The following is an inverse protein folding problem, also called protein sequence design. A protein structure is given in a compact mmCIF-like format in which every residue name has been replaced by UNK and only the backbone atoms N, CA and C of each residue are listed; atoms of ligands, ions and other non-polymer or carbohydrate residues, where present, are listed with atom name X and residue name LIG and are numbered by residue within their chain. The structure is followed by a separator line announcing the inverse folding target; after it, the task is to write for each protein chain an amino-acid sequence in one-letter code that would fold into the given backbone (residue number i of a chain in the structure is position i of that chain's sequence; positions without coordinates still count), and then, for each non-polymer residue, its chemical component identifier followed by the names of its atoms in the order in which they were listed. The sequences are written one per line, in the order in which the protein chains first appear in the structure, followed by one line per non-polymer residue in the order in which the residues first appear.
data_IF_940966748768
#
_entry.id   IF_940966748768
#
_cell.length_a   1.000
_cell.length_b   1.000
_cell.length_c   1.000
_cell.angle_alpha   90.00
_cell.angle_beta   90.00
_cell.angle_gamma   90.00
#
_symmetry.space_group_name_H-M   'P 1'
#
loop_
_entity.id
_entity.type
_entity.pdbx_description
1 polymer ?
#
# COMPACT_ATOMS: atom_id res chain seq x y z
N UNK A 1 -2.62 -12.50 6.08
CA UNK A 1 -2.58 -11.60 5.25
C UNK A 1 -1.34 -10.98 4.82
N UNK A 2 -0.40 -9.61 4.89
CA UNK A 2 0.54 -9.09 5.00
C UNK A 2 1.57 -9.81 4.83
N UNK A 3 1.76 -10.86 5.84
CA UNK A 3 2.81 -12.24 5.88
C UNK A 3 3.45 -12.87 3.82
N UNK A 4 2.34 -12.71 3.26
CA UNK A 4 2.52 -13.19 2.12
C UNK A 4 3.52 -12.48 0.98
N UNK A 5 3.33 -10.98 1.07
CA UNK A 5 4.10 -10.53 0.55
C UNK A 5 5.29 -9.73 0.98
N UNK A 6 5.21 -9.44 2.62
CA UNK A 6 6.58 -9.01 3.37
C UNK A 6 7.45 -9.82 3.73
N UNK A 7 6.66 -11.17 3.76
CA UNK A 7 7.44 -12.32 4.45
C UNK A 7 7.78 -12.15 6.28
N UNK A 8 8.71 -12.43 6.65
CA UNK A 8 9.80 -12.03 8.00
C UNK A 8 10.26 -10.99 7.81
N UNK A 9 10.44 -9.73 6.71
CA UNK A 9 11.36 -8.53 6.82
C UNK A 9 10.51 -7.89 7.43
N UNK A 10 9.44 -7.39 7.92
CA UNK A 10 8.34 -6.52 8.79
C UNK A 10 8.27 -7.26 10.21
N UNK A 11 8.66 -6.70 11.18
CA UNK A 11 8.38 -6.55 12.54
C UNK A 11 7.03 -6.32 13.03
N UNK A 12 6.09 -7.74 12.68
CA UNK A 12 4.52 -7.26 13.09
C UNK A 12 4.13 -7.06 14.67
N UNK A 13 5.17 -8.02 15.42
CA UNK A 13 4.90 -7.41 16.60
C UNK A 13 4.67 -6.34 17.30
N UNK A 14 5.18 -5.15 16.51
CA UNK A 14 5.67 -3.82 16.66
C UNK A 14 4.63 -3.06 15.89
N UNK A 15 3.45 -3.37 15.39
CA UNK A 15 2.75 -3.28 14.01
C UNK A 15 1.79 -2.97 15.11
N UNK A 16 0.59 -1.69 15.06
CA UNK A 16 -0.41 -1.82 16.09
C UNK A 16 -1.54 -1.30 14.86
N UNK A 17 -2.48 -1.88 14.78
CA UNK A 17 -3.87 -1.23 13.83
C UNK A 17 -4.87 -0.26 15.43
N UNK A 18 -4.63 0.82 15.61
CA UNK A 18 -5.64 1.70 16.19
C UNK A 18 -7.18 2.07 15.71
N UNK A 19 -7.83 1.15 16.67
CA UNK A 19 -9.77 2.31 15.93
C UNK A 19 -9.85 3.27 16.38
N UNK A 20 -9.27 4.45 15.81
CA UNK A 20 -9.44 5.99 16.62
C UNK A 20 -8.80 6.78 15.26
N UNK A 21 -8.70 7.94 15.35
CA UNK A 21 -7.74 9.22 14.67
C UNK A 21 -6.18 9.28 15.43
N UNK A 22 -5.43 9.51 14.52
CA UNK A 22 -3.81 9.57 14.97
C UNK A 22 -3.83 11.18 15.43
N UNK A 23 -4.93 12.12 14.78
CA UNK A 23 -4.34 13.57 14.44
C UNK A 23 -5.31 14.11 16.35
N UNK A 24 -4.95 14.88 16.60
CA UNK A 24 -5.70 15.28 18.21
C UNK A 24 -7.26 15.83 17.68
N UNK A 25 -8.13 15.60 18.89
CA UNK A 25 -9.30 16.14 18.34
C UNK A 25 -10.27 15.67 17.67
N UNK A 26 -9.69 14.20 17.43
CA UNK A 26 -10.73 13.48 16.14
C UNK A 26 -10.41 14.24 14.73
N UNK A 27 -9.50 14.89 14.49
CA UNK A 27 -9.46 15.88 13.46
C UNK A 27 -9.19 14.90 11.95
N UNK A 28 -8.91 13.52 11.92
CA UNK A 28 -8.94 12.66 11.35
C UNK A 28 -9.58 12.63 10.31
N UNK A 29 -10.21 12.89 8.62
CA UNK A 29 -11.17 12.69 7.88
C UNK A 29 -11.67 11.23 8.04
N UNK A 30 -13.10 11.21 8.75
CA UNK A 30 -14.01 10.06 9.06
C UNK A 30 -13.38 8.63 7.87
N UNK A 31 -13.20 9.56 6.30
CA UNK A 31 -13.30 8.36 4.87
C UNK A 31 -11.29 8.21 5.14
N UNK A 32 -10.26 8.69 5.77
CA UNK A 32 -9.29 8.28 5.54
C UNK A 32 -8.35 7.51 6.76
N UNK A 33 -7.79 6.62 6.00
CA UNK A 33 -7.09 6.01 7.39
C UNK A 33 -5.43 6.39 7.08
N UNK A 34 -4.43 6.59 8.11
CA UNK A 34 -3.45 6.75 7.56
C UNK A 34 -2.55 5.90 9.23
N UNK A 35 -0.91 5.90 8.66
CA UNK A 35 0.11 5.09 8.61
C UNK A 35 1.20 6.14 8.83
N UNK A 36 1.22 7.04 9.93
CA UNK A 36 2.17 8.02 10.11
C UNK A 36 3.93 7.31 10.70
N UNK A 37 3.84 6.87 11.16
CA UNK A 37 4.88 5.99 12.87
C UNK A 37 5.09 4.77 12.69
N UNK A 38 4.90 4.24 11.49
CA UNK A 38 4.72 2.55 11.61
C UNK A 38 3.64 1.30 12.73
N UNK A 39 2.32 2.41 12.69
CA UNK A 39 1.12 2.28 13.43
C UNK A 39 0.17 2.94 12.44
N UNK A 40 -1.04 1.77 12.04
CA UNK A 40 -2.28 2.25 11.67
C UNK A 40 -3.28 3.04 12.52
N UNK A 41 -4.15 4.04 11.84
CA UNK A 41 -5.11 4.76 12.38
C UNK A 41 -6.22 4.32 11.39
N UNK A 42 -7.18 4.29 11.95
CA UNK A 42 -8.81 4.07 11.42
C UNK A 42 -9.55 4.42 12.27
N UNK A 43 -10.67 5.45 11.53
CA UNK A 43 -11.71 6.30 12.10
C UNK A 43 -12.61 5.10 12.30
N UNK A 44 -13.48 4.97 13.57
CA UNK A 44 -14.44 3.96 13.56
C UNK A 44 -15.49 3.48 12.30
N UNK A 45 -15.73 4.47 11.99
CA UNK A 45 -16.59 4.11 10.61
C UNK A 45 -16.15 3.11 9.64
N UNK A 46 -14.19 3.01 9.36
CA UNK A 46 -13.70 2.03 8.37
C UNK A 46 -12.83 1.30 9.59
N UNK A 47 -12.77 1.58 10.59
CA UNK A 47 -11.79 0.41 11.42
C UNK A 47 -13.00 -1.34 11.03
N UNK A 48 -11.60 -2.40 10.96
CA UNK A 48 -12.28 -3.69 11.20
C UNK A 48 -11.43 -4.39 12.16
N UNK A 49 -12.31 -5.44 12.68
CA UNK A 49 -11.41 -6.24 13.54
C UNK A 49 -10.93 -7.16 12.94
N UNK A 50 -10.92 -7.58 11.64
CA UNK A 50 -10.06 -8.83 10.87
C UNK A 50 -10.05 -8.16 9.20
N UNK A 51 -9.07 -7.31 9.41
CA UNK A 51 -9.52 -7.09 7.53
C UNK A 51 -8.56 -8.43 6.11
N UNK A 52 -8.09 -9.25 7.02
CA UNK A 52 -8.26 -10.62 6.30
C UNK A 52 -9.48 -11.33 5.75
N UNK A 53 -10.36 -11.11 6.30
CA UNK A 53 -11.92 -11.27 6.30
C UNK A 53 -12.90 -10.61 5.67
N UNK A 54 -12.16 -9.76 5.17
CA UNK A 54 -13.19 -8.06 4.59
C UNK A 54 -13.11 -8.55 3.17
N UNK A 55 -14.13 -7.52 2.47
CA UNK A 55 -13.75 -7.17 1.17
C UNK A 55 -12.49 -6.92 0.47
N UNK A 56 -12.60 -7.25 -0.88
CA UNK A 56 -11.51 -7.06 -1.65
C UNK A 56 -10.83 -5.57 -1.60
N UNK A 57 -11.61 -4.54 -1.65
CA UNK A 57 -11.32 -3.06 -1.55
C UNK A 57 -10.80 -2.73 -0.07
N UNK A 58 -11.38 -3.27 0.88
CA UNK A 58 -10.86 -3.07 2.29
C UNK A 58 -9.54 -4.40 2.56
N UNK A 59 -9.34 -5.25 1.76
CA UNK A 59 -8.10 -5.80 1.71
C UNK A 59 -6.87 -4.78 1.13
N UNK A 60 -6.81 -4.54 -0.01
CA UNK A 60 -6.67 -3.74 -0.76
C UNK A 60 -5.78 -2.55 0.10
N UNK A 61 -6.82 -2.01 0.51
CA UNK A 61 -6.68 -0.36 1.42
C UNK A 61 -5.24 -0.74 2.75
N UNK A 62 -6.10 -2.00 3.27
CA UNK A 62 -5.20 -2.37 4.43
C UNK A 62 -3.72 -2.70 3.70
N UNK A 63 -3.01 -3.21 2.54
CA UNK A 63 -1.80 -3.73 2.21
C UNK A 63 -1.12 -2.09 1.59
N UNK A 64 -2.55 -1.59 1.15
CA UNK A 64 -1.80 0.04 1.01
C UNK A 64 -0.92 0.56 2.36
N UNK A 65 -1.75 0.46 3.39
CA UNK A 65 -1.33 1.25 4.61
C UNK A 65 -0.04 0.61 5.03
N UNK A 66 -0.31 -0.66 5.17
CA UNK A 66 0.70 -1.84 5.05
C UNK A 66 2.05 -1.55 4.46
N UNK A 67 2.38 -0.90 3.50
CA UNK A 67 3.19 -0.96 2.39
C UNK A 67 3.60 0.64 3.32
N UNK A 68 3.07 1.33 3.89
CA UNK A 68 3.72 2.20 4.53
C UNK A 68 4.43 2.27 6.02
N UNK A 69 4.05 1.21 6.89
CA UNK A 69 5.02 0.73 7.87
C UNK A 69 6.09 -0.10 7.50
N UNK A 70 6.00 -0.87 6.06
CA UNK A 70 7.38 -1.08 5.68
C UNK A 70 8.21 -0.03 5.46
N UNK A 71 7.73 0.76 5.11
CA UNK A 71 8.40 2.00 4.17
C UNK A 71 9.14 3.17 5.68
N UNK A 72 8.05 2.80 6.33
CA UNK A 72 8.99 3.35 8.22
C UNK A 72 9.57 2.56 8.39
N UNK A 73 9.66 1.30 8.26
CA UNK A 73 10.23 0.45 8.91
C UNK A 73 12.27 0.38 8.31
N UNK A 74 11.62 0.76 6.76
CA UNK A 74 12.72 1.16 6.16
C UNK A 74 13.62 2.20 6.08
N UNK A 75 13.08 3.08 7.04
CA UNK A 75 13.53 4.43 7.40
C UNK A 75 13.14 5.62 6.47
N UNK A 76 11.80 5.68 5.56
CA UNK A 76 11.20 6.26 4.78
C UNK A 76 10.15 7.28 5.78
N UNK A 77 10.71 8.47 5.68
CA UNK A 77 9.84 9.55 6.07
C UNK A 77 8.32 9.45 6.18
N UNK A 78 7.77 8.57 6.21
CA UNK A 78 5.76 8.53 6.25
C UNK A 78 5.36 9.54 6.95
N UNK A 79 5.74 10.96 7.85
CA UNK A 79 5.04 11.53 8.61
C UNK A 79 3.96 11.87 7.57
N UNK A 80 2.62 11.62 8.49
CA UNK A 80 1.86 11.62 7.86
C UNK A 80 1.54 13.23 7.24
N UNK A 81 1.60 13.96 6.24
CA UNK A 81 1.50 14.71 5.60
C UNK A 81 -0.13 14.78 5.94
N UNK A 82 -0.52 14.82 7.26
CA UNK A 82 -1.80 14.92 7.55
C UNK A 82 -3.18 16.12 6.74
N UNK A 83 -2.92 16.28 5.76
CA UNK A 83 -3.10 17.41 5.00
C UNK A 83 -3.31 17.50 3.54
N UNK A 84 -2.89 16.02 3.19
CA UNK A 84 -3.00 15.71 1.65
C UNK A 84 -4.70 15.62 1.55
N UNK A 85 -5.03 16.31 0.92
CA UNK A 85 -5.23 16.92 0.15
C UNK A 85 -6.05 16.27 -1.62
N UNK A 86 -7.03 16.89 -2.15
CA UNK A 86 -7.77 16.37 -3.26
C UNK A 86 -7.03 16.20 -4.44
N UNK A 87 -5.36 16.90 -4.16
CA UNK A 87 -4.29 16.51 -5.10
C UNK A 87 -3.36 15.68 -4.70
N UNK A 88 -3.43 14.39 -4.25
CA UNK A 88 -2.80 12.77 -4.15
C UNK A 88 -2.95 11.95 -5.36
N UNK A 89 -2.06 12.06 -6.53
CA UNK A 89 -2.42 11.27 -7.22
C UNK A 89 -2.28 10.03 -6.83
N UNK A 90 -2.78 9.33 -6.98
CA UNK A 90 -3.01 8.00 -7.04
C UNK A 90 -2.63 6.58 -8.34
N UNK A 91 -3.02 7.44 -9.36
CA UNK A 91 -3.05 6.84 -10.51
C UNK A 91 -1.55 6.75 -10.92
N UNK A 92 -1.20 5.41 -11.65
CA UNK A 92 0.17 5.23 -12.69
C UNK A 92 -0.03 4.59 -13.59
N UNK A 93 0.95 4.32 -14.39
CA UNK A 93 1.45 3.22 -14.93
C UNK A 93 2.71 2.94 -14.99
N UNK A 94 3.08 1.64 -15.80
CA UNK A 94 3.97 0.78 -15.18
C UNK A 94 4.57 0.52 -16.74
N UNK A 95 5.32 1.77 -16.95
CA UNK A 95 6.02 1.24 -18.18
C UNK A 95 7.40 0.41 -17.81
N UNK A 96 7.83 -0.23 -19.02
CA UNK A 96 9.44 -1.14 -18.59
C UNK A 96 10.34 -0.56 -18.21
N UNK A 97 10.57 0.62 -18.26
CA UNK A 97 11.86 1.94 -17.62
C UNK A 97 12.05 2.06 -16.24
N UNK A 98 10.82 1.47 -15.45
CA UNK A 98 10.62 2.31 -14.23
C UNK A 98 10.29 1.01 -13.28
N UNK A 99 11.05 1.22 -12.05
CA UNK A 99 11.00 0.45 -10.61
C UNK A 99 10.41 1.04 -9.73
N UNK A 100 9.66 0.49 -9.06
CA UNK A 100 9.29 0.58 -7.75
C UNK A 100 9.75 2.23 -6.97
N UNK A 101 11.07 2.43 -7.24
CA UNK A 101 11.70 3.31 -6.80
C UNK A 101 11.20 4.69 -7.70
N UNK A 102 10.56 4.97 -8.87
CA UNK A 102 10.55 6.18 -9.44
C UNK A 102 8.98 6.27 -9.15
N UNK A 103 8.32 6.00 -8.63
CA UNK A 103 7.26 6.27 -8.02
C UNK A 103 7.01 7.02 -6.99
N UNK A 104 5.75 7.82 -6.74
CA UNK A 104 5.75 8.52 -5.20
C UNK A 104 5.73 7.69 -4.40
N UNK A 105 6.11 7.92 -2.77
CA UNK A 105 5.38 6.99 -1.25
C UNK A 105 4.04 6.09 -1.68
N UNK A 106 3.24 7.51 -2.19
CA UNK A 106 1.97 6.62 -2.49
C UNK A 106 1.23 5.46 -3.34
N UNK A 107 1.99 6.15 -4.44
CA UNK A 107 1.94 5.10 -5.59
C UNK A 107 2.59 3.47 -5.69
N UNK A 108 3.59 4.21 -4.77
CA UNK A 108 4.43 2.74 -4.19
C UNK A 108 3.68 1.85 -3.43
N UNK A 109 2.51 2.39 -2.98
CA UNK A 109 1.79 1.67 -1.84
C UNK A 109 0.28 1.06 -2.89
N UNK A 110 -0.13 1.67 -3.47
CA UNK A 110 -0.70 1.39 -4.64
C UNK A 110 -0.80 0.14 -5.39
N UNK A 111 0.42 0.75 -5.93
CA UNK A 111 1.62 -0.11 -7.11
C UNK A 111 1.43 -1.71 -6.28
N UNK A 112 1.89 -2.02 -5.08
CA UNK A 112 2.12 -3.06 -3.96
C UNK A 112 0.81 -3.69 -3.41
N UNK A 113 -0.15 -2.84 -3.47
CA UNK A 113 -1.87 -3.47 -3.06
C UNK A 113 -2.60 -4.08 -4.12
N UNK A 114 -2.84 -2.99 -4.91
CA UNK A 114 -3.28 -3.80 -6.34
C UNK A 114 -2.50 -4.55 -7.09
N UNK A 115 -1.36 -4.89 -7.21
CA UNK A 115 -0.73 -6.38 -7.26
C UNK A 115 -1.13 -7.66 -6.23
N UNK A 116 -0.68 -7.02 -4.94
CA UNK A 116 -1.59 -7.83 -3.97
C UNK A 116 -3.12 -8.78 -4.49
N UNK A 117 -3.74 -7.58 -4.73
CA UNK A 117 -5.24 -7.92 -5.28
C UNK A 117 -5.00 -8.79 -6.87
N UNK A 118 -3.92 -8.41 -7.39
CA UNK A 118 -4.01 -9.40 -8.63
C UNK A 118 -3.88 -10.79 -8.57
N UNK A 119 -2.70 -11.01 -7.62
CA UNK A 119 -2.41 -12.52 -7.16
C UNK A 119 -3.68 -13.17 -6.51
N UNK A 120 -4.43 -12.62 -5.88
CA UNK A 120 -5.23 -13.29 -4.44
C UNK A 120 -6.45 -12.95 -4.68
N UNK A 121 -6.73 -11.90 -5.81
CA UNK A 121 -8.27 -11.62 -5.73
C UNK A 121 -8.56 -12.12 -7.40
N UNK A 122 -7.70 -11.82 -8.23
CA UNK A 122 -7.57 -12.48 -9.83
C UNK A 122 -7.97 -10.90 -10.16
N UNK A 123 -7.98 -10.94 -11.96
CA UNK A 123 -8.21 -10.16 -12.73
C UNK A 123 -9.48 -8.96 -12.44
N UNK A 124 -10.58 -9.43 -12.06
CA UNK A 124 -11.78 -8.67 -12.08
C UNK A 124 -11.85 -8.04 -11.36
N UNK A 125 -11.77 -8.27 -10.14
CA UNK A 125 -11.49 -7.91 -8.84
C UNK A 125 -10.69 -6.90 -8.71
N UNK A 126 -8.96 -6.94 -9.66
CA UNK A 126 -8.50 -6.06 -9.19
C UNK A 126 -9.11 -4.69 -10.48
N UNK A 127 -9.37 -5.07 -11.51
CA UNK A 127 -9.69 -4.30 -12.73
C UNK A 127 -11.16 -3.20 -11.49
N UNK A 128 -11.90 -3.52 -11.01
CA UNK A 128 -12.99 -2.90 -10.06
C UNK A 128 -12.67 -2.26 -9.02
N UNK A 129 -11.03 -1.79 -8.92
CA UNK A 129 -10.74 -1.06 -7.92
C UNK A 129 -9.04 -0.59 -7.89
N UNK A 130 -8.23 -0.58 -8.86
CA UNK A 130 -7.08 -0.56 -9.18
C UNK A 130 -7.50 1.14 -9.63
N UNK A 131 -6.11 1.81 -9.07
CA UNK A 131 -5.90 3.03 -9.86
C UNK A 131 -4.96 3.06 -11.26
N UNK A 132 -4.71 1.93 -11.82
CA UNK A 132 -3.92 1.65 -12.98
C UNK A 132 -4.07 2.08 -13.76
N UNK A 133 -3.61 3.39 -14.75
CA UNK A 133 -3.78 3.45 -16.25
C UNK A 133 -2.88 3.28 -17.13
N UNK A 134 -3.36 2.62 -18.10
CA UNK A 134 -2.66 1.76 -19.41
C UNK A 134 -3.43 0.90 -19.77
N UNK A 135 -2.67 -0.55 -20.41
CA UNK A 135 -3.42 -1.15 -21.54
C UNK A 135 -2.86 -2.55 -20.55
N UNK A 136 -4.51 -3.26 -20.23
CA UNK A 136 -4.61 -4.26 -19.72
C UNK A 136 -4.42 -5.25 -20.62
N UNK A 137 -3.07 -5.98 -20.79
CA UNK A 137 -2.65 -7.26 -21.67
C UNK A 137 -2.43 -8.31 -21.06
N UNK A 138 -2.60 -9.29 -21.99
CA UNK A 138 -2.04 -10.76 -20.92
C UNK A 138 -0.65 -10.35 -20.21
N UNK A 139 0.15 -9.33 -20.57
CA UNK A 139 1.53 -9.30 -19.95
C UNK A 139 1.55 -8.59 -18.56
N UNK A 140 0.10 -8.10 -18.03
CA UNK A 140 -0.29 -7.22 -16.66
C UNK A 140 0.53 -7.88 -15.37
N UNK A 141 0.79 -9.04 -15.37
CA UNK A 141 1.09 -9.52 -14.00
C UNK A 141 2.87 -9.54 -14.16
N UNK A 142 3.26 -9.60 -15.60
CA UNK A 142 4.56 -8.92 -16.05
C UNK A 142 5.16 -7.79 -15.90
N UNK A 143 4.07 -7.11 -15.69
CA UNK A 143 4.26 -5.74 -15.42
C UNK A 143 4.94 -4.92 -14.10
N UNK A 144 3.68 -5.93 -13.33
CA UNK A 144 3.94 -5.54 -11.82
C UNK A 144 5.26 -5.90 -11.61
N UNK A 145 5.66 -7.91 -11.68
CA UNK A 145 7.20 -8.34 -11.33
C UNK A 145 8.03 -7.52 -11.36
N UNK A 146 7.91 -6.96 -13.04
CA UNK A 146 9.24 -5.92 -13.24
C UNK A 146 9.38 -4.41 -12.80
N UNK A 147 8.47 -4.02 -12.17
CA UNK A 147 8.19 -3.19 -11.65
C UNK A 147 8.36 -3.15 -9.97
N UNK A 148 8.08 -4.31 -9.88
CA UNK A 148 8.20 -4.74 -8.28
C UNK A 148 9.54 -5.85 -7.95
N UNK A 149 10.22 -5.74 -9.06
CA UNK A 149 11.46 -7.15 -9.19
C UNK A 149 12.29 -7.17 -7.79
N UNK A 150 12.82 -6.13 -7.59
CA UNK A 150 13.88 -5.84 -6.46
C UNK A 150 13.01 -6.28 -4.88
N UNK A 151 11.53 -5.30 -5.19
CA UNK A 151 10.72 -5.90 -3.67
C UNK A 151 10.76 -7.13 -3.62
N UNK A 152 10.10 -7.87 -4.28
CA UNK A 152 9.84 -9.49 -4.71
C UNK A 152 11.04 -10.22 -4.65
N UNK A 153 12.52 -9.81 -4.56
CA UNK A 153 13.36 -10.61 -4.76
C UNK A 153 13.62 -9.98 -3.26
N UNK A 154 13.45 -9.29 -2.98
CA UNK A 154 13.85 -9.10 -0.96
C UNK A 154 13.11 -7.56 -1.01
N UNK A 155 12.11 -7.48 0.16
CA UNK A 155 11.37 -6.22 0.69
C UNK A 155 12.61 -5.61 1.37
N UNK A 156 13.45 -5.92 1.86
CA UNK A 156 14.85 -5.00 2.63
C UNK A 156 15.98 -4.42 1.56
N UNK A 157 15.40 -4.76 -0.03
CA UNK A 157 16.40 -3.76 -0.95
C UNK A 157 16.32 -2.74 -1.27
N UNK A 158 17.12 -1.86 -0.91
CA UNK A 158 16.83 -0.56 -0.74
C UNK A 158 16.72 -0.16 -2.11
N UNK A 159 17.06 -0.63 -3.19
CA UNK A 159 16.14 -0.51 -4.64
C UNK A 159 15.04 -0.34 -4.86
N UNK A 160 14.41 -0.79 -3.79
CA UNK A 160 12.68 -0.76 -3.89
C UNK A 160 11.99 0.34 -3.76
N UNK A 161 13.57 1.63 -2.67
CA UNK A 161 12.49 2.74 -2.19
C UNK A 161 13.26 4.04 -2.74
N UNK A 162 14.44 3.53 -3.17
CA UNK A 162 15.60 4.87 -3.13
C UNK A 162 16.43 4.71 -4.56
N UNK A 163 16.75 5.69 -5.48
CA UNK A 163 17.69 5.62 -6.35
C UNK A 163 18.44 6.44 -5.94
#
# INVERSE_FOLDING_TARGET
MARSLFGDMVNYGHVKVYKGSYFPFDLQDEGTAVTPNGNMYWPEPMFKEDFSSETPLNKNWFMHEFVHIWQHQMGMSVRTRGLISKYVNYHYSLPKEKTLADYRMEQQGNIIADYYTLITEGYNTWKDITSFEGIHGPDLLAKYQHTLQYFLASPRDKRSLWK
#
